data_IF_238713005171
#
_entry.id   IF_238713005171
#
_cell.length_a   1.000
_cell.length_b   1.000
_cell.length_c   1.000
_cell.angle_alpha   90.00
_cell.angle_beta   90.00
_cell.angle_gamma   90.00
#
_symmetry.space_group_name_H-M   'P 1'
#
loop_
_entity.id
_entity.type
_entity.pdbx_description
1 polymer ?
#
# COMPACT_ATOMS: atom_id res chain seq x y z
N UNK A 1 17.48 -9.15 1.05
CA UNK A 1 17.43 -7.73 0.87
C UNK A 1 16.96 -6.95 1.63
N UNK A 2 16.89 -5.70 1.76
CA UNK A 2 15.47 -4.92 2.67
C UNK A 2 15.30 -3.73 2.07
N UNK A 3 13.52 -3.51 2.13
CA UNK A 3 13.26 -2.17 1.17
C UNK A 3 12.26 -1.43 2.16
N UNK A 4 12.18 -0.48 2.73
CA UNK A 4 11.92 0.08 2.87
C UNK A 4 10.41 1.02 2.26
N UNK A 5 9.43 0.99 2.67
CA UNK A 5 8.50 2.10 1.95
C UNK A 5 8.18 3.19 3.51
N UNK A 6 7.87 3.97 2.91
CA UNK A 6 6.93 5.49 3.44
C UNK A 6 5.46 4.79 3.08
N UNK A 7 4.86 4.57 4.14
CA UNK A 7 3.25 4.92 3.66
C UNK A 7 2.73 6.23 3.16
N UNK A 8 2.68 7.15 3.74
CA UNK A 8 2.11 8.17 3.27
C UNK A 8 2.32 8.74 2.15
N UNK A 9 1.65 9.33 1.20
CA UNK A 9 1.62 9.62 -0.29
C UNK A 9 2.69 8.46 -1.12
N UNK A 10 2.75 7.83 -0.49
CA UNK A 10 3.92 6.72 -1.36
C UNK A 10 2.94 5.48 -1.29
N UNK A 11 2.45 4.68 -0.63
CA UNK A 11 1.69 3.05 -0.81
C UNK A 11 0.14 3.94 -0.27
N UNK A 12 -0.57 4.63 0.44
CA UNK A 12 -1.78 5.13 0.08
C UNK A 12 -1.64 6.07 -0.47
N UNK A 13 -2.88 6.76 -1.38
CA UNK A 13 -2.66 7.27 -2.08
C UNK A 13 -4.30 8.30 -2.09
N UNK A 14 -4.49 9.77 -2.27
CA UNK A 14 -5.60 10.43 -2.68
C UNK A 14 -6.50 9.90 -3.69
N UNK A 15 -7.55 10.05 -3.46
CA UNK A 15 -8.47 9.91 -4.60
C UNK A 15 -8.46 10.44 -6.26
N UNK A 16 -7.84 11.06 -6.41
CA UNK A 16 -7.45 11.45 -7.62
C UNK A 16 -6.48 10.44 -8.70
N UNK A 17 -5.77 10.20 -7.86
CA UNK A 17 -4.80 8.74 -7.86
C UNK A 17 -5.46 7.08 -8.43
N UNK A 18 -4.73 6.50 -9.53
CA UNK A 18 -5.68 5.36 -9.56
C UNK A 18 -5.18 4.57 -8.57
N UNK A 19 -6.67 3.90 -7.91
CA UNK A 19 -6.25 2.67 -7.00
C UNK A 19 -6.55 1.46 -6.94
N UNK A 20 -6.41 0.41 -5.81
CA UNK A 20 -6.58 -0.95 -5.87
C UNK A 20 -7.47 -1.00 -6.05
N UNK A 21 -8.58 -1.72 -6.66
CA UNK A 21 -9.91 -1.80 -6.51
C UNK A 21 -10.20 -3.26 -5.88
N UNK A 22 -9.85 -3.88 -4.80
CA UNK A 22 -9.84 -4.92 -4.47
C UNK A 22 -10.73 -5.18 -3.06
N UNK A 23 -10.68 -3.70 -2.84
CA UNK A 23 -11.60 -3.86 -1.59
C UNK A 23 -13.49 -3.79 -1.44
N UNK A 24 -13.89 -4.20 -1.03
CA UNK A 24 -15.60 -4.48 -0.93
C UNK A 24 -15.84 -3.51 0.02
N UNK A 25 -16.88 -2.71 -0.25
CA UNK A 25 -17.23 -1.32 0.18
C UNK A 25 -17.45 -0.79 1.44
N UNK A 26 -17.90 -1.88 2.51
CA UNK A 26 -17.91 -2.37 4.04
C UNK A 26 -16.35 -2.02 4.12
N UNK A 27 -15.49 -2.60 3.46
CA UNK A 27 -13.79 -2.61 4.31
C UNK A 27 -13.23 -1.20 4.30
N UNK A 28 -14.21 -0.43 3.00
CA UNK A 28 -13.61 0.75 2.35
C UNK A 28 -13.99 1.53 3.85
N UNK A 29 -15.18 1.76 4.32
CA UNK A 29 -15.52 2.40 5.71
C UNK A 29 -14.36 2.23 6.95
N UNK A 30 -13.58 0.96 6.78
CA UNK A 30 -12.71 0.55 8.17
C UNK A 30 -11.74 0.57 7.32
N UNK A 31 -11.16 0.96 6.06
CA UNK A 31 -9.51 1.29 5.65
C UNK A 31 -10.06 2.31 4.94
N UNK A 32 -10.45 4.37 4.95
CA UNK A 32 -10.70 4.63 4.28
C UNK A 32 -10.09 5.33 3.12
N UNK A 33 -8.52 4.80 3.44
CA UNK A 33 -7.47 5.31 2.54
C UNK A 33 -6.90 3.76 1.42
N UNK A 34 -6.89 4.40 0.43
CA UNK A 34 -6.79 3.28 -0.96
C UNK A 34 -5.34 3.50 -1.00
N UNK A 35 -4.77 2.44 -1.17
CA UNK A 35 -3.78 1.80 -1.58
C UNK A 35 -3.16 1.97 -3.46
N UNK A 36 -2.53 2.63 -3.47
CA UNK A 36 -1.64 3.30 -4.79
C UNK A 36 -2.15 2.05 -5.87
N UNK A 37 -2.49 1.60 -6.74
CA UNK A 37 -2.20 0.76 -7.66
C UNK A 37 -0.96 -0.34 -7.97
N UNK A 38 -0.99 -1.02 -8.50
CA UNK A 38 0.42 -1.72 -8.27
C UNK A 38 1.02 -2.40 -7.08
N UNK A 39 0.47 -1.79 -5.71
CA UNK A 39 1.15 -1.86 -4.36
C UNK A 39 0.83 -3.35 -3.82
N UNK A 40 -0.23 -3.95 -4.36
CA UNK A 40 -0.81 -5.58 -4.25
C UNK A 40 0.50 -6.37 -5.21
N UNK A 41 0.63 -5.80 -6.10
CA UNK A 41 1.24 -6.27 -7.60
C UNK A 41 3.20 -6.61 -6.91
N UNK A 42 3.50 -5.30 -6.65
CA UNK A 42 4.85 -5.16 -5.59
C UNK A 42 5.00 -6.40 -4.66
N UNK A 43 3.95 -6.03 -3.56
CA UNK A 43 4.13 -6.89 -2.33
C UNK A 43 4.43 -8.02 -2.49
N UNK A 44 3.61 -8.63 -3.30
CA UNK A 44 3.63 -10.21 -4.16
C UNK A 44 5.39 -10.61 -4.88
N UNK A 45 5.49 -9.73 -5.38
CA UNK A 45 6.88 -9.78 -6.13
C UNK A 45 8.08 -10.21 -5.26
N UNK A 46 7.64 -8.82 -4.24
CA UNK A 46 9.18 -8.60 -3.00
C UNK A 46 8.81 -9.69 -2.20
N UNK A 47 7.57 -10.56 -1.93
CA UNK A 47 7.97 -11.27 -0.73
C UNK A 47 8.44 -13.19 -1.53
N UNK A 48 7.89 -12.72 -3.06
CA UNK A 48 8.37 -14.07 -3.82
C UNK A 48 10.16 -14.13 -4.15
N UNK A 49 10.48 -12.60 -3.65
CA UNK A 49 12.17 -12.62 -3.78
C UNK A 49 12.61 -12.72 -2.95
N UNK A 50 11.93 -12.63 -1.32
CA UNK A 50 12.27 -12.94 -0.16
C UNK A 50 13.12 -11.75 0.16
N UNK A 51 12.27 -10.69 0.09
CA UNK A 51 12.99 -9.33 0.28
C UNK A 51 12.13 -9.12 1.50
N UNK A 52 13.04 -8.22 2.87
CA UNK A 52 12.43 -8.03 4.19
C UNK A 52 12.00 -6.88 4.02
N UNK A 53 10.78 -6.37 3.99
CA UNK A 53 9.66 -5.09 3.90
C UNK A 53 9.73 -5.11 4.79
N UNK A 54 10.14 -3.14 5.43
CA UNK A 54 9.58 -2.40 6.22
C UNK A 54 8.90 -1.14 6.09
N UNK A 55 7.95 -0.85 6.59
CA UNK A 55 7.11 0.18 6.70
C UNK A 55 7.56 0.92 7.52
N UNK A 56 7.30 2.60 7.35
CA UNK A 56 7.60 3.19 7.90
C UNK A 56 6.16 4.77 7.94
N UNK A 57 5.46 4.98 8.81
CA UNK A 57 4.27 6.37 8.44
C UNK A 57 5.14 7.34 9.68
N UNK A 58 4.82 8.75 9.78
CA UNK A 58 4.99 9.88 10.70
C UNK A 58 3.45 9.63 11.01
N UNK A 59 3.89 10.01 12.73
CA UNK A 59 3.13 10.22 13.61
C UNK A 59 3.17 11.21 13.80
N UNK A 60 1.77 12.06 13.47
CA UNK A 60 1.12 13.36 13.61
C UNK A 60 0.88 13.48 15.27
#
# INVERSE_FOLDING_TARGET
MRISFDIDDTLICNPAIPSEQHLGWWQRWRYPEPLRRGTRALMAALVQRQCTIWLYSKID
#
